data_IF_294822796796
#
_entry.id   IF_294822796796
#
_cell.length_a   1.000
_cell.length_b   1.000
_cell.length_c   1.000
_cell.angle_alpha   90.00
_cell.angle_beta   90.00
_cell.angle_gamma   90.00
#
_symmetry.space_group_name_H-M   'P 1'
#
loop_
_entity.id
_entity.type
_entity.pdbx_description
1 polymer ?
#
# COMPACT_ATOMS: atom_id res chain seq x y z
N UNK A 1 -24.33 4.66 -9.69
CA UNK A 1 -23.58 5.01 -8.35
C UNK A 1 -22.59 4.41 -8.19
N UNK A 2 -21.18 4.48 -8.05
CA UNK A 2 -19.88 4.14 -8.25
C UNK A 2 -19.79 2.79 -6.31
N UNK A 3 -19.69 2.08 -6.76
CA UNK A 3 -19.24 1.25 -5.47
C UNK A 3 -17.88 1.28 -5.59
N UNK A 4 -17.45 2.32 -4.99
CA UNK A 4 -16.25 2.17 -4.07
C UNK A 4 -15.79 0.99 -3.54
N UNK A 5 -15.10 0.10 -3.67
CA UNK A 5 -14.42 -0.84 -3.41
C UNK A 5 -14.53 -1.02 -1.71
N UNK A 6 -15.11 -1.59 -0.90
CA UNK A 6 -15.45 -1.59 0.14
C UNK A 6 -14.45 -1.77 1.17
N UNK A 7 -12.99 -3.11 0.64
CA UNK A 7 -12.45 -3.37 0.81
C UNK A 7 -11.13 -2.48 1.09
N UNK A 8 -11.04 -1.69 -0.17
CA UNK A 8 -9.82 -0.48 -0.32
C UNK A 8 -10.39 0.61 0.41
N UNK A 9 -11.50 1.27 0.82
CA UNK A 9 -11.75 1.81 1.59
C UNK A 9 -11.66 1.58 3.25
N UNK A 10 -11.71 0.10 3.31
CA UNK A 10 -11.15 -0.05 4.71
C UNK A 10 -9.70 -0.33 5.25
N UNK A 11 -8.86 -0.61 4.33
CA UNK A 11 -7.87 -0.68 4.38
C UNK A 11 -6.85 0.78 4.15
N UNK A 12 -7.47 2.33 3.58
CA UNK A 12 -7.46 3.00 3.92
C UNK A 12 -7.56 3.65 5.09
N UNK A 13 -8.55 3.23 5.49
CA UNK A 13 -9.20 3.75 6.90
C UNK A 13 -8.23 3.42 8.17
N UNK A 14 -8.03 1.74 8.02
CA UNK A 14 -6.44 1.16 8.56
C UNK A 14 -5.37 1.53 8.81
N UNK A 15 -5.00 2.00 7.99
CA UNK A 15 -3.84 2.56 7.71
C UNK A 15 -3.97 5.00 7.93
N UNK A 16 -5.06 4.93 8.05
CA UNK A 16 -5.33 6.70 8.75
C UNK A 16 -5.44 6.38 10.08
N UNK A 17 -5.84 5.67 10.79
CA UNK A 17 -6.13 5.00 11.74
C UNK A 17 -4.79 4.89 12.28
N UNK A 18 -4.29 3.77 12.14
CA UNK A 18 -3.03 3.78 12.48
C UNK A 18 -1.66 5.06 12.32
N UNK A 19 -1.56 5.54 11.29
CA UNK A 19 -1.08 6.88 11.37
C UNK A 19 -1.48 7.92 12.35
N UNK A 20 -2.76 8.39 12.71
CA UNK A 20 -3.36 8.99 13.43
C UNK A 20 -2.89 7.98 15.28
N UNK A 21 -2.62 7.08 15.49
CA UNK A 21 -2.62 6.50 16.56
C UNK A 21 -0.67 6.72 16.81
N UNK A 22 0.21 6.57 15.77
CA UNK A 22 1.69 7.27 15.68
C UNK A 22 1.78 8.38 16.56
N UNK A 23 1.17 9.24 15.39
CA UNK A 23 1.01 10.73 16.17
C UNK A 23 0.75 10.85 17.23
N UNK A 24 -0.10 10.44 17.74
CA UNK A 24 -0.76 10.34 19.09
C UNK A 24 0.21 10.17 20.06
N UNK A 25 0.54 8.89 20.01
CA UNK A 25 2.06 8.33 20.81
C UNK A 25 3.28 8.93 20.76
N UNK A 26 3.58 9.50 19.50
CA UNK A 26 4.52 10.70 19.38
C UNK A 26 4.83 11.50 20.62
N UNK A 27 3.60 12.41 20.80
CA UNK A 27 3.56 12.95 22.32
C UNK A 27 4.05 12.13 23.71
N UNK A 28 4.00 10.98 24.18
CA UNK A 28 4.44 10.11 24.75
C UNK A 28 5.92 9.89 24.78
N UNK A 29 6.66 9.23 26.06
CA UNK A 29 7.91 9.23 25.89
C UNK A 29 7.90 7.22 26.25
N UNK A 30 6.51 6.81 27.00
CA UNK A 30 6.06 5.37 27.00
C UNK A 30 5.25 5.00 26.79
N UNK A 31 5.00 3.46 26.53
CA UNK A 31 3.86 2.96 25.90
C UNK A 31 3.81 1.97 27.20
N UNK A 32 2.95 1.49 28.04
CA UNK A 32 3.14 0.80 28.97
C UNK A 32 2.40 -0.65 28.13
N UNK A 33 1.35 -0.87 27.52
CA UNK A 33 0.60 -1.73 27.51
C UNK A 33 -0.33 -1.55 26.18
N UNK A 34 -0.29 -2.97 25.18
CA UNK A 34 -1.17 -2.62 24.14
C UNK A 34 -2.46 -3.44 24.33
N UNK A 35 -3.21 -3.94 23.93
CA UNK A 35 -4.64 -3.97 24.41
C UNK A 35 -5.23 -4.78 23.18
N UNK A 36 -5.27 -6.05 22.70
CA UNK A 36 -5.95 -6.35 21.08
C UNK A 36 -6.82 -6.68 21.54
N UNK A 37 -8.34 -6.29 20.97
CA UNK A 37 -9.35 -6.81 21.47
C UNK A 37 -9.57 -7.85 20.87
N UNK A 38 -10.62 -8.61 21.15
CA UNK A 38 -11.08 -9.59 19.75
C UNK A 38 -12.15 -10.19 20.58
N UNK A 39 -12.93 -10.97 19.47
CA UNK A 39 -14.26 -11.54 20.14
C UNK A 39 -13.90 -13.25 20.06
N UNK A 40 -14.48 -14.11 21.04
CA UNK A 40 -14.27 -15.15 21.57
C UNK A 40 -14.59 -16.09 20.32
N UNK A 41 -16.21 -15.85 19.51
CA UNK A 41 -16.67 -16.77 18.36
C UNK A 41 -15.93 -16.16 17.34
N UNK A 42 -15.15 -15.53 16.82
CA UNK A 42 -14.55 -15.45 15.43
C UNK A 42 -13.83 -16.48 15.19
N UNK A 43 -14.54 -17.54 14.94
CA UNK A 43 -13.86 -18.73 14.45
C UNK A 43 -13.78 -18.93 12.97
N UNK A 44 -13.39 -17.73 12.08
CA UNK A 44 -13.24 -17.70 10.71
C UNK A 44 -11.57 -16.94 10.91
N UNK A 45 -10.88 -17.82 10.98
CA UNK A 45 -8.90 -17.83 10.65
C UNK A 45 -9.13 -17.81 9.50
N UNK A 46 -9.69 -16.42 8.54
CA UNK A 46 -9.87 -16.00 7.52
C UNK A 46 -8.16 -15.33 7.57
N UNK A 47 -7.52 -15.43 6.00
CA UNK A 47 -6.85 -14.72 5.47
C UNK A 47 -6.62 -13.41 5.91
N UNK A 48 -8.01 -12.90 6.04
CA UNK A 48 -7.95 -11.32 6.50
C UNK A 48 -7.97 -11.27 8.13
N UNK A 49 -7.83 -12.22 9.09
CA UNK A 49 -7.61 -12.37 10.33
C UNK A 49 -6.13 -12.08 10.75
N UNK A 50 -4.92 -13.38 9.54
CA UNK A 50 -4.18 -13.21 9.80
C UNK A 50 -3.45 -12.02 9.53
N UNK A 51 -4.34 -11.86 8.40
CA UNK A 51 -3.12 -9.65 7.64
C UNK A 51 -3.66 -9.01 8.43
N UNK A 52 -4.43 -8.87 9.65
CA UNK A 52 -5.00 -7.94 10.72
C UNK A 52 -3.79 -7.77 11.42
N UNK A 53 -3.89 -9.18 12.08
CA UNK A 53 -2.55 -9.28 13.42
C UNK A 53 -1.14 -9.52 12.59
N UNK A 54 -0.98 -9.81 11.43
CA UNK A 54 0.58 -9.11 10.98
C UNK A 54 0.50 -7.59 10.64
N UNK A 55 -0.17 -7.10 10.12
CA UNK A 55 -0.17 -5.55 10.44
C UNK A 55 -0.08 -5.01 10.92
N UNK A 56 -0.40 -5.07 12.29
CA UNK A 56 -0.63 -4.45 13.30
C UNK A 56 0.78 -4.52 14.25
N UNK A 57 1.54 -5.64 14.36
CA UNK A 57 2.68 -6.39 14.20
C UNK A 57 3.78 -5.87 13.71
N UNK A 58 3.49 -5.82 12.52
CA UNK A 58 4.87 -5.19 11.63
C UNK A 58 5.14 -3.33 11.71
N UNK A 59 4.01 -2.86 12.54
CA UNK A 59 4.54 -1.78 12.98
C UNK A 59 4.75 -1.44 14.37
N UNK A 60 5.13 -2.32 15.26
CA UNK A 60 5.60 -2.69 16.17
C UNK A 60 6.97 -2.92 16.72
N UNK A 61 8.11 -2.05 17.35
CA UNK A 61 9.35 -2.94 17.71
C UNK A 61 9.47 -3.99 18.37
N UNK A 62 10.16 -4.67 18.52
CA UNK A 62 10.36 -5.83 19.20
C UNK A 62 10.56 -5.71 20.68
N UNK A 63 10.76 -4.61 21.04
CA UNK A 63 10.85 -4.62 22.49
C UNK A 63 9.50 -4.44 23.12
N UNK A 64 8.61 -4.08 22.40
CA UNK A 64 7.16 -3.92 22.79
C UNK A 64 6.31 -4.77 22.97
N UNK A 65 6.98 -6.54 22.81
CA UNK A 65 6.38 -7.79 22.45
C UNK A 65 5.95 -8.01 23.76
N UNK A 66 6.88 -7.24 24.86
CA UNK A 66 6.32 -7.96 26.77
C UNK A 66 5.12 -6.94 26.97
N UNK A 67 4.53 -5.88 26.34
CA UNK A 67 3.37 -4.73 26.49
C UNK A 67 2.25 -5.46 25.92
N UNK A 68 2.21 -6.23 24.71
CA UNK A 68 0.72 -6.69 24.43
C UNK A 68 0.32 -7.97 25.11
N UNK A 69 -0.94 -7.81 25.23
CA UNK A 69 -2.37 -8.78 25.88
C UNK A 69 -3.14 -8.76 24.76
N UNK A 70 -3.97 -9.82 25.17
CA UNK A 70 -5.10 -10.06 24.17
C UNK A 70 -6.17 -10.00 24.77
N UNK A 71 -7.42 -9.37 24.58
CA UNK A 71 -8.43 -9.12 25.39
C UNK A 71 -9.87 -9.53 24.34
N UNK A 72 -10.29 -10.52 25.20
CA UNK A 72 -11.10 -11.41 24.66
C UNK A 72 -12.74 -10.37 25.02
N UNK A 73 -13.74 -9.87 23.84
CA UNK A 73 -14.60 -9.36 24.66
C UNK A 73 -15.64 -9.92 24.27
N UNK A 74 -16.90 -10.41 25.62
CA UNK A 74 -18.63 -10.42 24.77
C UNK A 74 -17.93 -12.59 25.49
N UNK A 75 -17.55 -12.56 26.43
CA UNK A 75 -16.83 -13.79 26.69
C UNK A 75 -17.92 -14.34 27.36
N UNK A 76 -18.66 -13.79 28.02
CA UNK A 76 -20.06 -14.51 28.70
C UNK A 76 -20.37 -16.07 28.09
N UNK A 77 -20.62 -16.14 26.50
CA UNK A 77 -21.26 -16.82 25.35
C UNK A 77 -20.17 -17.79 25.74
N UNK A 78 -18.76 -17.51 26.07
CA UNK A 78 -17.96 -18.67 25.90
C UNK A 78 -16.97 -19.03 27.17
N UNK A 79 -18.14 -18.93 28.43
CA UNK A 79 -18.11 -19.36 30.02
C UNK A 79 -16.79 -18.22 30.72
N UNK A 80 -16.51 -16.89 30.04
CA UNK A 80 -15.16 -16.09 30.53
C UNK A 80 -14.16 -16.90 30.00
N UNK A 81 -14.16 -17.93 28.51
CA UNK A 81 -12.96 -18.02 28.26
C UNK A 81 -12.60 -17.78 26.43
N UNK A 82 -11.19 -18.01 26.18
CA UNK A 82 -11.22 -17.44 24.82
C UNK A 82 -11.57 -17.64 23.59
N UNK A 83 -12.32 -18.76 23.77
CA UNK A 83 -13.06 -19.35 22.53
C UNK A 83 -12.56 -20.03 21.30
N UNK A 84 -13.38 -19.92 20.26
CA UNK A 84 -12.30 -20.67 19.05
C UNK A 84 -11.75 -19.37 18.32
N UNK A 85 -11.71 -18.23 18.61
CA UNK A 85 -10.60 -17.34 18.06
C UNK A 85 -9.34 -17.58 18.35
N UNK A 86 -8.87 -18.38 19.70
CA UNK A 86 -7.77 -18.67 20.49
C UNK A 86 -7.33 -19.78 19.92
N UNK A 87 -7.10 -20.68 19.64
CA UNK A 87 -6.68 -21.69 18.61
C UNK A 87 -6.02 -21.27 17.35
N UNK A 88 -6.75 -20.83 16.78
CA UNK A 88 -6.08 -19.93 14.98
C UNK A 88 -4.88 -18.78 16.08
N UNK A 89 -5.40 -17.90 16.55
CA UNK A 89 -4.25 -16.69 17.03
C UNK A 89 -3.12 -17.58 17.65
N UNK A 90 -3.27 -18.23 18.71
CA UNK A 90 -1.92 -19.60 19.10
C UNK A 90 -1.45 -19.73 17.46
N UNK A 91 -1.90 -20.46 17.53
CA UNK A 91 -0.94 -21.41 15.91
C UNK A 91 -0.35 -20.12 15.10
N UNK A 92 -1.46 -19.04 14.99
CA UNK A 92 -0.56 -17.77 14.36
C UNK A 92 0.82 -17.21 14.90
N UNK A 93 0.57 -16.88 16.10
CA UNK A 93 1.74 -16.28 17.03
C UNK A 93 2.87 -17.10 16.84
N UNK A 94 2.89 -18.54 16.81
CA UNK A 94 3.80 -19.54 16.43
C UNK A 94 4.29 -19.43 15.33
N UNK A 95 3.94 -19.18 14.45
CA UNK A 95 4.36 -19.24 13.04
C UNK A 95 5.43 -18.48 13.11
N UNK A 96 4.72 -17.23 13.74
CA UNK A 96 5.40 -15.86 13.44
C UNK A 96 7.23 -15.74 14.58
N UNK A 97 6.32 -16.60 15.69
CA UNK A 97 8.03 -16.78 16.39
C UNK A 97 9.11 -17.70 15.27
N UNK A 98 8.57 -19.04 15.27
CA UNK A 98 8.94 -19.92 14.27
C UNK A 98 9.95 -18.74 13.07
N UNK A 99 9.15 -18.17 12.35
CA UNK A 99 9.69 -17.15 10.96
C UNK A 99 10.59 -16.24 11.88
N UNK A 100 10.34 -15.41 11.99
CA UNK A 100 11.03 -14.08 12.46
C UNK A 100 11.61 -14.21 14.20
N UNK A 101 11.62 -14.99 14.76
CA UNK A 101 12.59 -15.19 15.69
C UNK A 101 12.02 -14.41 17.14
N UNK A 102 10.41 -13.60 17.40
CA UNK A 102 10.33 -12.61 18.51
C UNK A 102 8.99 -13.47 18.74
N UNK A 103 8.97 -13.94 19.98
CA UNK A 103 7.70 -15.03 20.81
C UNK A 103 6.73 -13.55 21.49
N UNK A 104 5.77 -13.05 21.08
CA UNK A 104 4.44 -13.04 22.22
C UNK A 104 4.33 -13.98 22.52
N UNK A 105 4.26 -13.89 23.83
CA UNK A 105 3.57 -15.06 24.79
C UNK A 105 2.36 -14.86 24.97
N UNK A 106 1.49 -15.82 24.45
CA UNK A 106 0.17 -16.27 24.57
C UNK A 106 0.00 -17.15 25.72
N UNK A 107 -0.38 -16.86 27.34
CA UNK A 107 -0.75 -17.51 28.70
C UNK A 107 -1.92 -16.66 29.06
N UNK A 108 -1.89 -17.39 30.57
CA UNK A 108 -2.74 -16.94 31.17
C UNK A 108 -2.81 -15.33 31.54
N UNK A 109 -1.34 -15.14 31.91
CA UNK A 109 -0.92 -13.56 32.44
C UNK A 109 -0.92 -12.99 31.16
N UNK A 110 -1.65 -12.63 29.92
CA UNK A 110 -1.40 -11.79 28.93
C UNK A 110 -2.87 -12.46 28.16
N UNK A 111 -3.68 -13.16 28.25
CA UNK A 111 -5.44 -13.22 27.83
C UNK A 111 -5.99 -13.00 29.16
N UNK A 112 -6.59 -12.21 28.56
CA UNK A 112 -8.00 -11.49 29.41
C UNK A 112 -9.57 -11.41 29.32
N UNK A 113 -10.49 -12.17 29.19
CA UNK A 113 -11.75 -12.73 29.24
C UNK A 113 -12.72 -11.67 29.62
N UNK A 114 -13.50 -10.70 28.95
CA UNK A 114 -14.65 -9.32 29.47
C UNK A 114 -15.52 -9.51 29.13
N UNK A 115 -16.55 -9.11 29.51
CA UNK A 115 -18.05 -9.00 29.19
C UNK A 115 -18.32 -8.05 29.93
N UNK A 116 -19.62 -7.10 29.21
CA UNK A 116 -20.28 -5.81 28.97
C UNK A 116 -21.67 -5.67 29.34
N UNK A 117 -22.14 -7.30 29.68
CA UNK A 117 -23.64 -7.25 30.08
C UNK A 117 -24.12 -6.30 31.40
N UNK A 118 -22.72 -6.29 32.08
CA UNK A 118 -23.23 -5.40 33.39
C UNK A 118 -23.51 -4.49 33.12
N UNK A 119 -22.74 -3.51 31.79
CA UNK A 119 -23.07 -2.01 31.90
C UNK A 119 -24.45 -1.84 31.28
N UNK A 120 -25.17 -3.17 30.19
CA UNK A 120 -25.88 -2.95 29.98
C UNK A 120 -27.32 -2.74 30.95
N UNK A 121 -26.91 -3.59 31.89
CA UNK A 121 -28.07 -4.09 32.68
C UNK A 121 -28.08 -2.95 33.35
N UNK A 122 -26.59 -1.77 33.77
CA UNK A 122 -26.70 -0.51 34.55
C UNK A 122 -27.83 0.72 33.62
N UNK A 123 -27.63 0.54 31.98
CA UNK A 123 -28.10 1.56 30.99
C UNK A 123 -29.79 1.28 31.20
N UNK A 124 -30.29 -0.07 31.29
CA UNK A 124 -31.52 -0.43 31.38
C UNK A 124 -32.27 -0.53 32.99
N UNK A 125 -31.67 -0.50 34.18
CA UNK A 125 -31.82 0.21 35.00
C UNK A 125 -32.37 1.43 35.31
N UNK A 126 -31.65 2.21 34.66
CA UNK A 126 -31.43 3.69 34.73
C UNK A 126 -32.83 4.17 33.96
N UNK A 127 -33.22 2.98 33.11
CA UNK A 127 -34.07 3.49 32.09
C UNK A 127 -35.21 2.73 32.91
N UNK A 128 -35.49 2.17 33.86
CA UNK A 128 -36.72 1.60 34.94
C UNK A 128 -37.02 -0.17 34.00
N UNK A 129 -36.39 -0.64 33.56
CA UNK A 129 -36.46 -1.84 33.08
C UNK A 129 -36.22 -2.93 34.36
N UNK A 130 -37.19 -3.59 34.62
CA UNK A 130 -37.50 -4.78 35.38
C UNK A 130 -36.60 -5.99 35.20
N UNK A 131 -36.22 -6.00 36.35
CA UNK A 131 -35.41 -7.86 36.16
C UNK A 131 -35.93 -8.37 37.31
N UNK A 132 -35.88 -9.66 37.19
CA UNK A 132 -35.58 -11.17 37.94
C UNK A 132 -34.55 -10.94 38.80
N UNK A 133 -34.83 -11.42 40.13
CA UNK A 133 -33.48 -11.30 40.67
C UNK A 133 -32.53 -12.10 40.57
N UNK A 134 -32.70 -12.89 39.73
CA UNK A 134 -31.36 -14.20 38.97
C UNK A 134 -31.10 -14.03 37.72
N UNK A 135 -31.29 -12.90 36.96
CA UNK A 135 -30.71 -11.73 36.59
C UNK A 135 -30.13 -11.11 36.70
N UNK A 136 -30.39 -10.03 37.92
CA UNK A 136 -29.44 -9.69 38.56
C UNK A 136 -28.11 -9.78 39.09
N UNK A 137 -28.46 -11.61 39.77
CA UNK A 137 -26.85 -11.84 39.95
C UNK A 137 -26.47 -12.41 39.03
N UNK A 138 -26.68 -12.93 37.80
CA UNK A 138 -26.17 -13.23 36.61
C UNK A 138 -25.32 -11.84 36.11
N UNK A 139 -25.84 -10.70 36.05
CA UNK A 139 -25.33 -9.08 35.83
C UNK A 139 -23.96 -9.08 36.55
N UNK A 140 -24.32 -8.93 38.03
CA UNK A 140 -23.36 -8.97 39.14
C UNK A 140 -22.25 -10.02 39.22
N UNK A 141 -22.30 -11.35 38.75
CA UNK A 141 -21.04 -12.10 38.61
C UNK A 141 -20.50 -11.69 37.20
N UNK A 142 -21.22 -11.24 36.27
CA UNK A 142 -20.67 -10.81 35.10
C UNK A 142 -19.42 -9.26 35.29
N UNK A 143 -20.25 -8.57 35.84
CA UNK A 143 -19.08 -7.38 36.96
C UNK A 143 -18.32 -7.84 37.28
N UNK A 144 -18.68 -8.39 38.47
CA UNK A 144 -17.01 -9.18 39.27
C UNK A 144 -16.03 -9.86 38.30
N UNK A 145 -16.55 -10.83 37.45
CA UNK A 145 -15.44 -11.37 36.32
C UNK A 145 -14.48 -10.63 36.03
N UNK A 146 -15.17 -9.70 35.26
CA UNK A 146 -14.46 -8.53 34.41
C UNK A 146 -13.88 -7.45 34.42
N UNK A 147 -14.31 -6.83 36.08
CA UNK A 147 -13.04 -6.17 37.45
C UNK A 147 -12.31 -7.38 37.52
N UNK A 148 -12.43 -8.40 37.71
CA UNK A 148 -10.87 -8.78 38.33
C UNK A 148 -10.23 -9.23 37.22
N UNK A 149 -10.80 -9.52 35.93
CA UNK A 149 -9.97 -9.47 34.59
C UNK A 149 -9.37 -8.69 34.67
N UNK A 150 -10.03 -7.00 34.54
CA UNK A 150 -9.02 -6.02 34.56
C UNK A 150 -7.87 -5.42 35.20
N UNK A 151 -8.88 -6.01 36.66
CA UNK A 151 -7.03 -5.44 37.58
C UNK A 151 -5.97 -6.20 37.27
N UNK A 152 -6.27 -8.00 37.37
CA UNK A 152 -5.14 -8.97 36.42
C UNK A 152 -4.59 -8.25 35.32
N UNK A 153 -5.26 -7.58 34.40
CA UNK A 153 -4.54 -6.76 33.62
C UNK A 153 -3.46 -5.69 33.58
N UNK A 154 -4.24 -4.73 34.86
CA UNK A 154 -3.51 -3.84 35.21
C UNK A 154 -1.92 -4.12 35.64
N UNK A 155 -2.26 -5.57 36.69
CA UNK A 155 -1.28 -5.76 37.83
C UNK A 155 -0.11 -6.39 37.05
N UNK A 156 -0.15 -7.20 35.75
CA UNK A 156 0.51 -7.61 34.39
C UNK A 156 0.96 -6.45 34.24
N UNK A 157 0.58 -5.41 33.58
CA UNK A 157 0.89 -3.85 33.04
C UNK A 157 1.87 -3.54 33.71
N UNK A 158 1.74 -3.48 34.84
CA UNK A 158 2.52 -2.44 36.21
C UNK A 158 3.61 -3.23 35.99
N UNK A 159 3.96 -4.33 35.73
CA UNK A 159 5.48 -4.79 36.05
C UNK A 159 5.97 -5.64 34.67
N UNK A 160 5.73 -5.14 33.95
CA UNK A 160 5.58 -4.69 32.48
C UNK A 160 7.21 -3.50 32.02
N UNK A 161 8.48 -3.93 31.42
CA UNK A 161 9.03 -2.68 31.17
C UNK A 161 8.38 -2.02 30.09
N UNK A 162 8.03 -0.60 30.76
CA UNK A 162 7.74 0.42 29.92
C UNK A 162 8.57 0.39 28.24
N UNK A 163 7.59 0.09 27.19
CA UNK A 163 8.23 0.43 25.89
C UNK A 163 8.89 2.05 24.99
N UNK A 164 9.84 1.83 24.79
CA UNK A 164 10.23 3.50 24.72
C UNK A 164 9.58 3.81 22.77
N UNK A 165 8.60 4.95 22.99
CA UNK A 165 7.89 4.70 21.91
C UNK A 165 8.49 5.60 20.62
N UNK A 166 9.92 5.99 20.95
CA UNK A 166 11.03 6.48 19.30
C UNK A 166 11.40 5.28 18.82
N UNK A 167 11.32 3.79 19.62
CA UNK A 167 11.65 3.24 18.86
C UNK A 167 11.10 2.54 17.44
N UNK A 168 9.74 2.88 18.31
CA UNK A 168 8.46 2.15 17.17
C UNK A 168 8.36 2.97 16.03
N UNK A 169 8.27 4.56 16.18
CA UNK A 169 8.10 5.60 15.33
C UNK A 169 9.52 5.47 14.34
N UNK A 170 10.58 5.36 15.03
CA UNK A 170 12.27 5.05 14.13
C UNK A 170 12.02 4.12 12.92
N UNK A 171 11.32 2.79 13.40
CA UNK A 171 10.84 1.88 12.78
C UNK A 171 10.11 1.95 11.65
N UNK A 172 8.80 2.83 11.64
CA UNK A 172 7.89 3.56 10.91
C UNK A 172 8.17 4.33 9.83
N UNK A 173 8.97 5.17 10.61
CA UNK A 173 10.23 6.32 9.81
C UNK A 173 10.86 5.49 8.67
N UNK A 174 11.52 4.38 9.16
CA UNK A 174 12.44 3.65 8.29
C UNK A 174 11.66 2.75 7.57
N UNK A 175 10.55 2.06 7.57
CA UNK A 175 9.63 1.20 6.50
C UNK A 175 9.41 2.67 5.53
N UNK A 176 8.61 4.01 6.10
CA UNK A 176 8.55 4.86 4.96
C UNK A 176 9.35 4.89 4.15
N UNK A 177 10.65 5.24 4.26
CA UNK A 177 11.52 5.80 3.77
C UNK A 177 12.23 4.59 2.65
N UNK A 178 12.23 2.75 3.38
CA UNK A 178 12.08 1.87 2.33
C UNK A 178 10.86 1.86 1.07
N UNK A 179 9.37 2.07 1.54
CA UNK A 179 9.05 2.22 0.30
C UNK A 179 9.04 3.26 -0.28
N UNK A 180 9.09 4.47 -0.05
CA UNK A 180 9.23 5.37 -1.09
C UNK A 180 10.57 5.46 -1.85
N UNK A 181 11.53 4.71 -1.76
CA UNK A 181 12.84 4.92 -2.18
C UNK A 181 12.84 3.38 -3.14
N UNK A 182 11.77 2.04 -2.56
CA UNK A 182 11.51 1.35 -3.63
C UNK A 182 10.61 1.95 -5.15
N UNK A 183 10.22 2.17 -4.00
CA UNK A 183 8.85 3.30 -5.27
C UNK A 183 10.23 4.13 -6.72
N UNK A 184 10.72 4.92 -6.40
CA UNK A 184 11.81 5.78 -6.59
C UNK A 184 12.86 4.77 -7.65
N UNK A 185 12.95 3.71 -7.56
CA UNK A 185 14.10 3.12 -7.62
C UNK A 185 13.89 2.21 -8.85
N UNK A 186 12.56 1.56 -8.88
CA UNK A 186 12.04 1.53 -10.32
C UNK A 186 11.53 2.59 -10.50
N UNK A 187 11.07 3.49 -10.54
CA UNK A 187 10.97 4.46 -11.81
C UNK A 187 12.20 4.83 -12.33
N UNK A 188 13.70 4.89 -11.85
CA UNK A 188 14.50 5.22 -12.29
C UNK A 188 15.05 4.03 -13.27
N UNK A 189 14.51 2.36 -12.45
CA UNK A 189 15.47 1.48 -13.89
C UNK A 189 14.43 1.59 -15.05
N UNK A 190 13.20 2.14 -14.89
CA UNK A 190 12.43 2.15 -16.41
C UNK A 190 13.32 2.98 -16.93
N UNK A 191 13.40 4.37 -16.44
CA UNK A 191 14.01 5.56 -17.31
C UNK A 191 15.45 5.25 -17.84
N UNK A 192 16.32 4.58 -16.90
CA UNK A 192 17.51 4.10 -17.33
C UNK A 192 17.44 3.52 -18.44
N UNK A 193 16.25 2.61 -18.38
CA UNK A 193 16.01 1.28 -19.66
C UNK A 193 16.05 2.10 -20.87
N UNK A 194 14.80 3.28 -20.91
CA UNK A 194 14.16 3.89 -22.07
C UNK A 194 15.34 4.81 -22.91
N UNK A 195 16.44 5.09 -21.75
CA UNK A 195 17.76 5.92 -22.51
C UNK A 195 18.47 5.02 -22.91
N UNK A 196 18.67 3.84 -23.04
CA UNK A 196 19.67 2.92 -23.26
C UNK A 196 19.48 2.81 -24.56
N UNK A 197 17.82 1.92 -24.58
CA UNK A 197 16.93 2.03 -25.73
C UNK A 197 17.25 3.22 -26.83
N UNK A 198 17.38 4.03 -26.43
CA UNK A 198 17.37 5.24 -27.42
C UNK A 198 18.51 5.72 -27.90
N UNK A 199 19.48 5.45 -27.40
CA UNK A 199 21.35 5.99 -26.94
C UNK A 199 21.89 4.38 -28.66
N UNK A 200 20.98 3.33 -28.25
CA UNK A 200 21.11 1.95 -28.88
C UNK A 200 20.64 2.52 -30.33
N UNK A 201 19.70 2.89 -30.87
CA UNK A 201 19.03 3.62 -31.31
C UNK A 201 19.83 4.70 -32.47
N UNK A 202 20.02 5.82 -31.38
CA UNK A 202 21.02 6.51 -32.16
C UNK A 202 22.44 6.32 -32.89
N UNK A 203 22.75 5.18 -32.13
CA UNK A 203 24.17 4.11 -32.84
C UNK A 203 23.83 3.71 -33.60
N UNK A 204 22.81 2.78 -33.47
CA UNK A 204 22.44 2.48 -35.14
C UNK A 204 22.75 3.12 -36.29
N UNK A 205 21.51 4.39 -36.05
CA UNK A 205 21.45 5.38 -37.27
C UNK A 205 22.36 6.06 -37.64
N UNK A 206 23.48 6.55 -36.58
CA UNK A 206 25.12 6.85 -36.93
C UNK A 206 25.88 6.18 -37.60
N UNK A 207 26.05 4.92 -37.70
CA UNK A 207 26.49 3.62 -37.83
C UNK A 207 25.96 2.89 -39.48
N UNK A 208 24.37 3.38 -39.78
CA UNK A 208 24.01 3.14 -40.93
C UNK A 208 24.66 4.03 -41.66
N UNK A 209 24.81 5.48 -41.41
CA UNK A 209 24.90 6.84 -42.61
C UNK A 209 26.15 6.37 -43.10
N UNK A 210 26.99 5.46 -42.69
CA UNK A 210 27.87 5.52 -43.45
C UNK A 210 28.34 4.90 -44.99
N UNK A 211 26.22 4.69 -45.22
CA UNK A 211 26.55 3.47 -46.41
C UNK A 211 25.82 4.40 -47.86
N UNK A 212 24.80 5.98 -47.24
CA UNK A 212 24.15 6.49 -48.30
C UNK A 212 25.04 8.34 -48.26
N UNK A 213 25.39 8.27 -49.47
CA UNK A 213 26.16 9.83 -49.40
C UNK A 213 25.15 9.84 -50.61
N UNK A 214 24.11 10.61 -50.03
CA UNK A 214 23.73 11.51 -51.64
C UNK A 214 22.41 12.34 -50.49
N UNK A 215 22.44 13.75 -51.00
CA UNK A 215 21.88 15.07 -50.71
C UNK A 215 20.40 14.58 -50.71
N UNK A 216 20.03 15.35 -48.88
CA UNK A 216 19.13 16.04 -49.27
C UNK A 216 18.94 16.37 -47.35
N UNK A 217 18.53 18.20 -47.08
CA UNK A 217 18.23 18.85 -46.19
C UNK A 217 17.84 18.09 -45.13
N UNK A 218 18.75 18.53 -44.07
CA UNK A 218 18.78 17.78 -42.56
C UNK A 218 17.26 18.45 -42.22
N UNK A 219 16.30 18.08 -42.14
CA UNK A 219 15.17 18.31 -41.23
C UNK A 219 15.13 18.14 -40.12
N UNK A 220 15.76 18.92 -38.97
CA UNK A 220 15.50 18.61 -37.61
C UNK A 220 14.17 18.30 -37.34
N UNK A 221 14.13 16.73 -36.92
CA UNK A 221 12.32 16.73 -36.66
C UNK A 221 12.11 17.09 -35.53
N UNK A 222 11.38 18.28 -35.50
CA UNK A 222 10.65 18.07 -33.93
C UNK A 222 9.60 17.10 -34.04
N UNK A 223 9.49 17.20 -32.72
CA UNK A 223 8.56 15.97 -32.38
C UNK A 223 8.66 14.29 -31.77
N UNK A 224 8.41 14.32 -30.94
CA UNK A 224 7.12 13.28 -31.04
C UNK A 224 6.25 13.45 -29.86
N UNK A 225 4.90 13.84 -30.76
CA UNK A 225 3.85 14.21 -29.86
C UNK A 225 2.97 12.19 -30.00
N UNK A 226 2.58 11.89 -28.21
CA UNK A 226 1.41 11.32 -28.22
C UNK A 226 1.52 9.74 -28.41
N UNK A 227 1.68 9.68 -27.18
CA UNK A 227 0.29 8.06 -27.34
C UNK A 227 -0.39 8.19 -25.96
N UNK A 228 -1.40 8.65 -25.89
CA UNK A 228 -2.51 8.06 -26.02
C UNK A 228 -2.41 6.50 -26.51
N UNK A 229 -2.43 5.61 -25.60
CA UNK A 229 -2.01 3.92 -26.14
C UNK A 229 -3.89 3.94 -25.59
N UNK A 230 -4.26 3.33 -26.74
CA UNK A 230 -5.45 2.83 -26.50
C UNK A 230 -5.41 1.19 -26.54
N UNK A 231 -4.38 0.65 -26.29
CA UNK A 231 -4.25 -0.84 -26.47
C UNK A 231 -3.77 -1.46 -25.14
N UNK A 232 -3.18 -0.48 -24.57
CA UNK A 232 -3.10 -1.16 -23.11
C UNK A 232 -3.89 -0.62 -21.60
N UNK A 233 -4.46 -1.47 -21.02
CA UNK A 233 -5.46 -0.87 -20.62
C UNK A 233 -4.17 0.04 -19.22
N UNK A 234 -3.83 0.54 -19.47
CA UNK A 234 -2.42 1.23 -18.28
C UNK A 234 -3.51 2.69 -18.19
N UNK A 235 -4.86 3.49 -17.38
CA UNK A 235 -4.61 4.21 -17.14
C UNK A 235 -3.41 4.97 -15.90
N UNK A 236 -2.59 5.46 -16.35
CA UNK A 236 -1.09 6.71 -15.84
C UNK A 236 -2.16 7.66 -15.02
N UNK A 237 -2.90 7.47 -14.20
CA UNK A 237 -3.54 9.16 -13.45
C UNK A 237 -2.55 10.15 -13.70
N UNK A 238 -2.35 11.31 -13.92
CA UNK A 238 -1.22 12.04 -14.42
C UNK A 238 -1.99 13.17 -13.17
N UNK A 239 -1.48 13.86 -11.95
CA UNK A 239 -1.54 14.45 -11.27
C UNK A 239 -1.40 15.81 -11.34
N UNK A 240 -2.27 16.22 -12.42
CA UNK A 240 -2.24 17.90 -13.07
C UNK A 240 -1.52 18.67 -12.56
N UNK A 241 -2.05 19.23 -11.15
CA UNK A 241 -1.73 20.70 -10.67
C UNK A 241 -1.46 20.24 -9.07
N UNK A 242 0.00 21.00 -9.02
CA UNK A 242 0.37 21.46 -7.71
C UNK A 242 -0.54 22.49 -7.00
N UNK A 243 -0.93 22.64 -5.63
CA UNK A 243 -1.31 23.57 -4.58
C UNK A 243 -0.45 24.55 -4.67
N UNK A 244 0.53 24.50 -3.99
CA UNK A 244 1.80 25.09 -3.56
C UNK A 244 3.08 24.52 -3.67
N UNK A 245 4.42 25.14 -4.37
CA UNK A 245 5.60 24.43 -3.75
C UNK A 245 6.00 24.41 -2.59
N UNK A 246 6.98 23.58 -2.27
CA UNK A 246 7.82 23.51 -0.60
C UNK A 246 6.58 23.16 0.69
N UNK A 247 5.61 22.22 -0.13
CA UNK A 247 4.59 22.05 1.44
C UNK A 247 5.04 21.55 2.48
N UNK A 248 5.68 22.51 3.45
CA UNK A 248 6.27 21.87 5.18
C UNK A 248 5.09 21.31 6.30
N UNK A 249 3.52 20.77 5.44
CA UNK A 249 2.90 20.06 6.30
C UNK A 249 3.97 18.75 7.03
N UNK A 250 3.84 18.80 7.98
CA UNK A 250 4.27 17.82 9.11
C UNK A 250 3.51 16.52 9.40
N UNK A 251 3.68 15.24 8.92
CA UNK A 251 2.53 14.54 9.82
C UNK A 251 1.47 13.91 8.32
N UNK A 252 1.63 14.42 6.98
CA UNK A 252 0.92 13.66 5.78
C UNK A 252 2.15 12.76 5.60
N UNK A 253 2.04 11.83 5.44
CA UNK A 253 2.91 10.72 4.63
C UNK A 253 3.14 11.19 3.46
N UNK A 254 4.12 11.12 2.58
CA UNK A 254 4.51 11.32 1.37
C UNK A 254 3.56 10.48 0.41
N UNK A 255 2.93 10.98 -0.98
CA UNK A 255 2.91 10.32 -2.12
C UNK A 255 1.30 9.50 -1.62
N UNK A 256 0.61 9.61 -0.62
CA UNK A 256 -0.93 9.52 -0.66
C UNK A 256 -2.15 10.53 -0.74
N UNK A 257 -2.82 9.87 -1.23
CA UNK A 257 -4.26 10.99 -1.49
C UNK A 257 -4.83 10.75 0.69
N UNK A 258 -5.75 11.53 0.56
CA UNK A 258 -6.73 11.07 1.56
C UNK A 258 -6.35 11.57 3.22
N UNK A 259 -4.78 12.04 3.51
CA UNK A 259 -4.22 12.25 4.68
C UNK A 259 -4.85 13.73 5.23
N UNK A 260 -5.44 13.15 6.48
CA UNK A 260 -6.18 14.38 7.47
C UNK A 260 -5.10 15.36 7.64
N UNK A 261 -3.99 14.69 7.77
CA UNK A 261 -2.79 16.59 8.18
C UNK A 261 -3.07 16.57 6.70
N UNK A 262 -3.07 16.67 5.91
CA UNK A 262 -3.08 17.54 4.96
C UNK A 262 -4.36 19.19 5.14
N UNK A 263 -5.28 18.50 5.99
CA UNK A 263 -6.36 19.70 6.56
C UNK A 263 -5.24 20.91 7.14
N UNK A 264 -4.24 20.75 7.77
CA UNK A 264 -3.33 21.43 8.35
C UNK A 264 -2.29 22.06 7.19
N UNK A 265 -2.64 22.08 5.88
CA UNK A 265 -1.98 22.51 4.38
C UNK A 265 -2.35 24.16 4.67
N UNK A 266 -1.10 25.21 3.91
CA UNK A 266 -1.78 26.35 4.21
C UNK A 266 -2.70 26.40 2.95
N UNK A 267 -2.58 25.57 1.70
CA UNK A 267 -3.49 25.48 0.52
C UNK A 267 -4.93 25.41 1.21
N UNK A 268 -4.89 24.34 2.17
CA UNK A 268 -6.28 24.01 2.44
C UNK A 268 -7.14 25.16 3.35
N UNK A 269 -8.03 25.71 2.73
CA UNK A 269 -9.03 26.47 4.10
C UNK A 269 -9.66 25.77 4.75
N UNK A 270 -9.77 26.37 6.26
CA UNK A 270 -10.80 26.32 7.34
C UNK A 270 -12.19 25.31 6.68
N UNK A 271 -13.00 25.49 5.75
CA UNK A 271 -13.75 24.69 4.94
C UNK A 271 -13.40 23.14 4.53
N UNK A 272 -11.73 22.97 4.99
CA UNK A 272 -11.69 21.72 3.93
C UNK A 272 -11.19 21.61 2.61
N UNK A 273 -11.48 23.22 1.92
CA UNK A 273 -11.11 22.86 0.50
C UNK A 273 -10.17 23.63 0.57
N UNK A 274 -9.11 23.09 -1.10
CA UNK A 274 -8.30 23.87 -1.27
C UNK A 274 -8.25 24.80 -2.12
N UNK A 275 -8.04 26.44 -1.59
CA UNK A 275 -8.16 27.54 -2.22
C UNK A 275 -7.69 28.08 -3.52
N UNK A 276 -6.55 26.68 -4.48
CA UNK A 276 -5.96 26.79 -5.53
C UNK A 276 -6.69 26.04 -6.48
N UNK A 277 -7.05 24.34 -6.28
CA UNK A 277 -7.55 23.82 -7.29
C UNK A 277 -9.12 23.44 -6.81
N UNK A 278 -9.54 23.99 -5.70
CA UNK A 278 -11.13 23.71 -4.73
C UNK A 278 -11.61 22.93 -4.80
N UNK A 279 -10.73 21.36 -4.61
CA UNK A 279 -11.25 20.04 -4.35
C UNK A 279 -10.42 20.24 -2.86
N UNK A 280 -11.69 18.79 -2.33
CA UNK A 280 -12.03 18.91 -0.93
C UNK A 280 -10.79 18.23 -0.16
N UNK A 281 -9.58 18.36 0.45
CA UNK A 281 -8.36 17.66 0.94
C UNK A 281 -8.25 16.29 1.09
N UNK A 282 -9.50 15.63 0.90
CA UNK A 282 -9.48 14.20 0.68
C UNK A 282 -8.65 13.66 -0.53
N UNK A 283 -8.72 14.85 -1.97
CA UNK A 283 -8.47 14.37 -2.69
C UNK A 283 -7.02 14.88 -2.83
N UNK A 284 -6.40 15.33 -2.20
CA UNK A 284 -5.12 15.82 -1.57
C UNK A 284 -3.89 14.85 -1.94
N UNK A 285 -2.84 15.19 -2.06
CA UNK A 285 -1.54 14.42 -1.79
C UNK A 285 -0.10 15.45 -1.02
N UNK A 286 0.42 14.72 -0.56
CA UNK A 286 1.59 15.49 -0.28
C UNK A 286 2.81 14.76 -0.59
N UNK A 287 3.56 15.93 -1.36
CA UNK A 287 4.22 15.63 -2.24
C UNK A 287 5.62 16.15 -2.43
N UNK A 288 6.81 15.83 -1.91
CA UNK A 288 8.36 16.13 -1.78
C UNK A 288 8.51 16.31 -2.57
N UNK A 289 8.68 15.84 -3.63
CA UNK A 289 9.12 15.35 -5.00
C UNK A 289 8.65 15.53 -6.29
N UNK A 290 8.93 16.01 -7.25
CA UNK A 290 8.26 16.26 -8.36
C UNK A 290 9.21 15.60 -9.25
N UNK A 291 8.85 14.11 -10.10
CA UNK A 291 9.59 13.34 -11.26
C UNK A 291 9.14 14.66 -12.20
N UNK A 292 9.72 15.73 -12.40
CA UNK A 292 9.35 15.72 -13.85
C UNK A 292 10.51 15.12 -15.20
N UNK A 293 9.64 14.71 -16.15
CA UNK A 293 10.83 14.49 -16.89
C UNK A 293 10.73 15.82 -17.67
N UNK A 294 11.58 16.11 -17.76
CA UNK A 294 12.44 17.36 -17.80
C UNK A 294 13.13 17.24 -19.69
N UNK A 295 12.48 17.91 -20.45
CA UNK A 295 13.39 17.74 -21.72
C UNK A 295 14.44 18.97 -21.66
N UNK A 296 15.73 18.38 -21.32
CA UNK A 296 16.81 19.15 -21.11
C UNK A 296 17.08 19.27 -22.69
N UNK A 297 17.63 20.21 -23.18
CA UNK A 297 19.03 20.59 -24.24
C UNK A 297 20.04 20.38 -23.53
N UNK A 298 20.83 19.42 -23.17
CA UNK A 298 22.24 19.74 -22.47
C UNK A 298 22.94 20.05 -23.51
N UNK A 299 22.90 21.16 -24.17
CA UNK A 299 24.24 21.19 -24.62
C UNK A 299 25.13 21.92 -23.89
N UNK A 300 26.22 21.08 -23.73
CA UNK A 300 27.24 21.60 -22.59
C UNK A 300 27.75 23.16 -23.51
N UNK A 301 28.20 23.65 -22.68
CA UNK A 301 28.84 24.97 -23.50
C UNK A 301 29.87 25.19 -23.83
N UNK A 302 30.40 23.97 -23.61
CA UNK A 302 31.82 23.05 -24.71
C UNK A 302 32.04 23.05 -25.89
N UNK A 303 30.50 21.87 -25.22
CA UNK A 303 30.19 21.51 -26.78
C UNK A 303 29.49 22.51 -28.10
N UNK A 304 29.07 23.65 -27.65
CA UNK A 304 27.89 24.74 -28.08
C UNK A 304 29.16 25.57 -28.82
N UNK A 305 30.21 25.73 -28.00
CA UNK A 305 31.78 26.62 -28.90
C UNK A 305 32.25 25.51 -29.65
N UNK A 306 32.67 23.87 -29.54
CA UNK A 306 33.08 23.46 -30.70
C UNK A 306 32.03 23.03 -31.68
N UNK A 307 30.37 23.18 -31.42
CA UNK A 307 29.28 23.26 -32.10
C UNK A 307 29.27 24.63 -33.39
N UNK A 308 30.15 25.10 -33.08
CA UNK A 308 30.49 26.83 -33.88
C UNK A 308 31.64 26.50 -34.55
N UNK A 309 32.27 25.34 -34.40
CA UNK A 309 34.06 25.38 -34.73
C UNK A 309 34.18 24.41 -35.72
N UNK A 310 33.36 23.95 -36.34
CA UNK A 310 33.48 23.25 -37.78
C UNK A 310 33.54 21.63 -37.60
N UNK A 311 33.04 21.02 -36.70
CA UNK A 311 32.63 19.49 -36.68
C UNK A 311 31.51 19.05 -37.38
N UNK A 312 31.86 17.99 -38.33
CA UNK A 312 30.78 17.18 -39.20
C UNK A 312 29.78 17.12 -38.58
N UNK A 313 28.43 16.86 -39.06
CA UNK A 313 26.75 15.96 -38.34
C UNK A 313 27.24 14.60 -37.45
N UNK A 314 28.22 14.33 -38.04
CA UNK A 314 28.49 12.79 -37.20
C UNK A 314 29.27 13.28 -36.23
N UNK A 315 30.35 14.18 -36.21
CA UNK A 315 30.84 14.26 -34.42
C UNK A 315 29.97 14.43 -33.59
N UNK A 316 28.95 16.02 -34.36
CA UNK A 316 28.10 16.33 -33.40
C UNK A 316 27.02 15.51 -32.83
N UNK A 317 26.27 14.03 -33.09
CA UNK A 317 25.59 12.84 -33.18
C UNK A 317 26.72 12.52 -32.15
N UNK A 318 27.78 11.95 -32.20
CA UNK A 318 28.52 11.09 -31.46
C UNK A 318 28.80 11.97 -30.04
N UNK A 319 28.90 12.96 -29.78
CA UNK A 319 29.29 14.10 -29.03
C UNK A 319 28.20 13.50 -28.23
N UNK A 320 26.40 13.66 -28.47
CA UNK A 320 25.27 13.71 -27.91
C UNK A 320 25.48 12.29 -27.28
N UNK A 321 25.83 11.20 -28.18
CA UNK A 321 25.61 9.89 -27.71
C UNK A 321 26.55 9.55 -26.01
N UNK A 322 27.76 10.12 -26.39
CA UNK A 322 28.59 10.09 -25.07
C UNK A 322 28.58 10.34 -23.93
N UNK A 323 27.87 11.96 -24.08
CA UNK A 323 27.09 12.77 -23.05
C UNK A 323 26.03 12.00 -22.47
N UNK A 324 24.84 10.95 -23.27
CA UNK A 324 24.00 10.31 -22.90
C UNK A 324 24.42 9.14 -21.96
N UNK A 325 25.28 8.33 -22.77
CA UNK A 325 26.39 7.20 -21.88
C UNK A 325 26.92 7.86 -20.28
N UNK A 326 27.70 9.28 -20.41
CA UNK A 326 27.90 9.11 -19.52
C UNK A 326 27.12 9.74 -18.58
N UNK A 327 25.74 9.97 -18.51
CA UNK A 327 24.57 10.10 -17.97
C UNK A 327 23.63 9.24 -17.18
N UNK A 328 23.77 8.21 -18.11
CA UNK A 328 22.96 6.93 -17.99
C UNK A 328 23.77 6.14 -16.52
N UNK A 329 25.33 6.27 -16.78
CA UNK A 329 26.68 5.97 -15.70
C UNK A 329 26.14 6.62 -14.52
N UNK A 330 25.86 7.74 -14.48
CA UNK A 330 25.60 8.78 -13.20
C UNK A 330 24.65 8.83 -12.42
N UNK A 331 23.44 7.99 -13.32
CA UNK A 331 21.88 7.65 -13.07
C UNK A 331 21.97 6.00 -12.27
N UNK A 332 23.01 5.17 -12.92
CA UNK A 332 23.26 4.07 -12.31
C UNK A 332 24.00 4.64 -10.71
N UNK A 333 24.99 4.63 -10.80
CA UNK A 333 25.72 5.13 -9.30
C UNK A 333 24.50 5.53 -8.14
N UNK A 334 23.77 6.40 -8.79
CA UNK A 334 22.55 7.23 -8.04
C UNK A 334 21.63 5.68 -7.65
N UNK A 335 21.44 5.31 -8.16
CA UNK A 335 20.69 3.77 -7.94
C UNK A 335 21.12 2.78 -6.83
N UNK A 336 22.71 2.41 -7.50
CA UNK A 336 23.44 1.65 -6.34
C UNK A 336 23.82 2.46 -5.05
N UNK A 337 23.59 3.93 -5.00
CA UNK A 337 22.88 4.50 -3.45
C UNK A 337 22.05 4.62 -2.74
N UNK A 338 21.31 4.39 -3.69
CA UNK A 338 19.56 4.04 -3.19
C UNK A 338 19.83 2.68 -2.90
N UNK A 339 20.03 1.33 -3.31
CA UNK A 339 19.74 0.24 -3.30
C UNK A 339 21.08 0.19 -1.76
N UNK A 340 22.00 0.81 -1.63
CA UNK A 340 22.82 0.38 -0.21
C UNK A 340 21.63 1.11 1.00
N UNK A 341 21.02 1.97 0.75
CA UNK A 341 20.57 2.41 2.32
C UNK A 341 19.24 1.84 2.09
N UNK A 342 18.61 1.38 0.60
CA UNK A 342 17.61 0.49 1.31
C UNK A 342 17.96 -1.08 2.43
N UNK A 343 19.07 -1.38 1.91
CA UNK A 343 19.36 -2.66 1.94
C UNK A 343 20.20 -2.62 3.91
N UNK A 344 20.40 -1.35 3.79
CA UNK A 344 20.76 -0.43 5.27
C UNK A 344 19.37 -0.94 6.49
N UNK A 345 18.32 -0.04 5.72
CA UNK A 345 17.01 -0.30 6.34
C UNK A 345 16.30 -1.30 6.88
N UNK A 346 16.28 -1.58 5.53
CA UNK A 346 15.84 -4.00 5.64
C UNK A 346 16.54 -4.46 6.60
N UNK A 347 17.87 -4.11 6.79
CA UNK A 347 18.38 -4.59 7.98
C UNK A 347 18.31 -4.33 9.44
N UNK A 348 18.37 -2.96 9.13
CA UNK A 348 17.74 -2.80 10.44
C UNK A 348 15.84 -2.90 11.09
N UNK A 349 15.06 -3.47 10.26
CA UNK A 349 13.86 -3.69 10.17
C UNK A 349 13.66 -5.22 10.84
N UNK A 350 14.86 -5.83 10.17
CA UNK A 350 14.86 -7.38 10.36
C UNK A 350 15.43 -7.59 11.50
N UNK A 351 16.38 -6.39 12.13
CA UNK A 351 16.89 -6.45 13.63
C UNK A 351 15.64 -6.00 14.68
N UNK A 352 14.98 -5.29 14.46
CA UNK A 352 14.06 -4.57 14.85
C UNK A 352 12.64 -4.82 15.24
N UNK A 353 11.62 -4.57 14.04
CA UNK A 353 10.49 -5.22 13.92
C UNK A 353 10.08 -6.53 14.63
N UNK A 354 8.96 -6.68 15.23
CA UNK A 354 8.46 -8.03 15.45
C UNK A 354 8.25 -8.76 14.25
N UNK A 355 7.49 -7.86 13.03
CA UNK A 355 7.32 -8.31 11.75
C UNK A 355 7.92 -7.86 10.37
N UNK A 356 9.14 -8.03 9.94
CA UNK A 356 10.11 -7.64 8.73
C UNK A 356 9.01 -6.80 8.05
N UNK A 357 8.14 -7.85 7.59
CA UNK A 357 7.18 -7.89 6.76
C UNK A 357 6.10 -8.47 6.40
N UNK A 358 4.80 -7.99 5.86
CA UNK A 358 3.65 -8.62 6.04
C UNK A 358 3.15 -9.77 4.78
N UNK A 359 3.65 -10.72 4.89
CA UNK A 359 3.63 -11.95 3.61
C UNK A 359 2.06 -12.49 3.93
N UNK A 360 1.42 -12.01 4.37
CA UNK A 360 -0.15 -12.47 4.68
C UNK A 360 -0.86 -11.51 3.52
N UNK A 361 -0.24 -10.63 3.27
CA UNK A 361 -0.80 -9.74 1.80
C UNK A 361 -0.49 -9.86 0.85
N UNK A 362 -0.35 -11.04 0.10
CA UNK A 362 -0.16 -11.51 -0.59
C UNK A 362 -1.47 -12.44 -1.03
N UNK A 363 -1.69 -13.30 0.05
CA UNK A 363 -2.92 -14.23 0.36
C UNK A 363 -4.66 -13.56 0.20
N UNK A 364 -3.90 -12.67 0.95
CA UNK A 364 -5.00 -11.31 1.30
C UNK A 364 -5.37 -10.13 -0.02
N UNK A 365 -4.91 -9.82 -0.67
CA UNK A 365 -4.86 -9.33 -2.17
C UNK A 365 -5.68 -10.54 -3.18
N UNK A 366 -4.92 -11.74 -3.23
CA UNK A 366 -5.77 -12.78 -3.94
C UNK A 366 -7.11 -12.69 -3.58
N UNK A 367 -7.66 -13.05 -2.18
CA UNK A 367 -8.93 -13.08 -1.69
C UNK A 367 -9.95 -11.59 -2.24
N UNK A 368 -9.13 -10.72 -2.17
CA UNK A 368 -9.62 -9.35 -2.45
C UNK A 368 -10.38 -9.44 -4.15
N UNK A 369 -9.22 -9.68 -4.94
CA UNK A 369 -8.92 -10.44 -6.22
C UNK A 369 -10.75 -10.94 -6.71
N UNK A 370 -10.56 -12.38 -5.65
CA UNK A 370 -11.91 -13.52 -6.09
C UNK A 370 -13.00 -12.67 -5.64
N UNK A 371 -13.09 -11.83 -4.50
CA UNK A 371 -14.27 -10.80 -3.95
C UNK A 371 -14.85 -10.43 -5.04
N UNK A 372 -14.07 -9.53 -5.76
CA UNK A 372 -14.19 -8.73 -6.77
C UNK A 372 -14.85 -9.34 -7.73
N UNK A 373 -14.23 -10.19 -8.31
CA UNK A 373 -14.18 -11.03 -9.55
C UNK A 373 -15.71 -11.41 -9.59
N UNK A 374 -15.87 -12.20 -8.42
CA UNK A 374 -17.92 -12.53 -7.66
C UNK A 374 -18.94 -11.43 -7.77
N UNK A 375 -18.23 -10.15 -7.21
CA UNK A 375 -18.91 -9.06 -7.42
C UNK A 375 -19.57 -8.52 -8.85
N UNK A 376 -18.26 -8.49 -9.49
CA UNK A 376 -18.44 -8.53 -10.83
C UNK A 376 -19.17 -9.40 -11.84
N UNK A 377 -19.19 -10.54 -11.58
CA UNK A 377 -20.05 -11.86 -12.02
C UNK A 377 -21.80 -11.43 -11.65
N UNK A 378 -21.73 -11.06 -10.23
CA UNK A 378 -23.40 -10.96 -10.41
C UNK A 378 -23.49 -9.55 -10.84
N UNK A 379 -23.20 -8.76 -10.59
CA UNK A 379 -23.64 -7.51 -11.43
C UNK A 379 -23.91 -7.86 -12.97
N UNK A 380 -23.12 -8.08 -13.75
CA UNK A 380 -22.89 -8.81 -15.26
C UNK A 380 -24.30 -9.28 -14.90
N UNK A 381 -24.71 -10.78 -14.13
CA UNK A 381 -25.94 -11.45 -14.15
C UNK A 381 -27.03 -10.32 -13.75
N UNK A 382 -27.41 -9.83 -13.17
CA UNK A 382 -28.10 -8.65 -12.87
C UNK A 382 -28.37 -7.64 -14.05
N UNK A 383 -27.02 -7.62 -14.53
CA UNK A 383 -27.50 -6.53 -16.00
C UNK A 383 -27.71 -7.20 -17.33
N UNK A 384 -27.82 -8.69 -17.17
CA UNK A 384 -28.59 -9.68 -18.27
C UNK A 384 -29.80 -9.72 -17.95
N UNK A 385 -30.23 -9.71 -16.54
CA UNK A 385 -32.01 -9.85 -16.43
C UNK A 385 -32.48 -8.49 -16.51
N UNK A 386 -31.83 -7.36 -17.23
CA UNK A 386 -32.24 -5.84 -17.26
C UNK A 386 -33.64 -6.28 -19.01
N UNK A 387 -34.88 -6.13 -18.76
CA UNK A 387 -35.92 -6.64 -19.50
C UNK A 387 -36.09 -5.51 -20.95
N UNK A 388 -35.11 -4.44 -21.11
CA UNK A 388 -34.90 -3.74 -22.29
C UNK A 388 -33.17 -4.14 -23.25
N UNK A 389 -32.69 -4.34 -22.60
CA UNK A 389 -30.96 -4.25 -22.90
C UNK A 389 -30.21 -5.88 -22.81
N UNK A 390 -31.28 -6.44 -21.62
CA UNK A 390 -30.14 -7.60 -20.78
C UNK A 390 -29.80 -8.89 -22.14
N UNK A 391 -30.49 -8.72 -22.95
CA UNK A 391 -30.56 -10.08 -23.92
C UNK A 391 -29.65 -10.03 -25.06
N UNK A 392 -29.54 -8.76 -25.14
CA UNK A 392 -28.32 -8.28 -25.85
C UNK A 392 -26.95 -7.96 -25.75
N UNK A 393 -27.01 -7.76 -24.67
CA UNK A 393 -25.64 -7.72 -23.85
C UNK A 393 -24.80 -9.00 -23.75
N UNK A 394 -26.20 -10.10 -23.38
CA UNK A 394 -25.41 -11.43 -23.62
C UNK A 394 -25.36 -11.98 -24.56
N UNK A 395 -25.62 -11.58 -25.47
CA UNK A 395 -25.21 -11.96 -27.22
C UNK A 395 -24.08 -11.15 -27.66
N UNK A 396 -23.49 -9.74 -26.93
CA UNK A 396 -22.56 -9.18 -27.37
C UNK A 396 -21.21 -9.56 -27.04
N UNK A 397 -21.40 -10.47 -25.50
CA UNK A 397 -20.01 -11.09 -24.45
C UNK A 397 -19.67 -12.16 -25.07
N UNK A 398 -20.97 -13.00 -25.52
CA UNK A 398 -20.84 -14.69 -26.73
C UNK A 398 -20.31 -14.45 -27.80
N UNK A 399 -19.98 -13.28 -28.15
CA UNK A 399 -19.76 -12.93 -29.75
C UNK A 399 -17.90 -12.98 -30.05
N UNK A 400 -17.08 -12.66 -28.90
CA UNK A 400 -15.52 -12.20 -28.97
C UNK A 400 -15.20 -14.13 -28.76
N UNK A 401 -15.74 -14.58 -28.08
CA UNK A 401 -15.37 -16.04 -27.66
C UNK A 401 -15.65 -17.09 -28.64
N UNK A 402 -16.58 -17.10 -29.17
CA UNK A 402 -17.17 -17.80 -30.50
C UNK A 402 -15.63 -17.56 -32.08
N UNK A 403 -15.28 -16.03 -31.74
CA UNK A 403 -14.25 -15.77 -32.81
C UNK A 403 -12.68 -16.33 -32.42
N UNK A 404 -12.15 -16.46 -30.92
CA UNK A 404 -11.17 -16.73 -30.91
C UNK A 404 -11.33 -18.21 -30.44
N UNK A 405 -12.23 -18.87 -30.29
CA UNK A 405 -12.03 -20.35 -30.75
C UNK A 405 -12.78 -21.06 -32.20
N UNK A 406 -13.46 -19.89 -33.14
CA UNK A 406 -13.19 -20.09 -34.38
C UNK A 406 -11.58 -19.56 -35.00
N UNK A 407 -10.69 -18.81 -34.76
CA UNK A 407 -9.39 -18.52 -35.05
C UNK A 407 -8.86 -19.43 -34.33
N UNK A 408 -8.67 -19.91 -33.15
CA UNK A 408 -8.20 -21.13 -32.51
C UNK A 408 -8.19 -22.99 -33.31
N UNK A 409 -9.53 -22.66 -33.90
CA UNK A 409 -9.76 -24.28 -35.31
C UNK A 409 -8.96 -23.94 -36.41
N UNK A 410 -9.01 -22.23 -36.81
CA UNK A 410 -8.69 -22.32 -37.87
C UNK A 410 -7.00 -22.46 -38.11
N UNK A 411 -6.07 -22.21 -37.00
CA UNK A 411 -4.94 -22.48 -37.20
C UNK A 411 -4.56 -23.92 -37.23
N UNK A 412 -5.33 -24.45 -35.72
CA UNK A 412 -4.83 -25.75 -36.47
C UNK A 412 -5.56 -26.70 -37.75
N UNK A 413 -5.90 -26.03 -38.67
CA UNK A 413 -6.25 -26.76 -39.98
C UNK A 413 -5.69 -26.17 -41.24
N UNK A 414 -4.89 -25.20 -40.82
CA UNK A 414 -3.29 -24.58 -41.66
C UNK A 414 -2.81 -24.93 -41.10
N UNK A 415 -2.23 -25.33 -40.02
CA UNK A 415 -1.02 -26.01 -39.67
C UNK A 415 -0.62 -27.97 -40.46
N UNK A 416 -2.24 -28.16 -40.29
CA UNK A 416 -1.51 -29.59 -40.98
C UNK A 416 -1.88 -30.08 -42.87
N UNK A 417 -2.01 -29.72 -43.26
CA UNK A 417 -1.73 -29.16 -45.38
C UNK A 417 -0.45 -29.12 -45.70
N UNK A 418 0.88 -28.83 -45.05
CA UNK A 418 2.54 -28.86 -45.52
C UNK A 418 3.00 -29.14 -45.24
N UNK A 419 2.81 -30.99 -45.27
CA UNK A 419 3.86 -32.13 -45.19
C UNK A 419 3.47 -33.14 -46.25
N UNK A 420 3.46 -32.78 -47.37
CA UNK A 420 3.87 -33.76 -48.60
C UNK A 420 4.03 -33.28 -49.52
#
# INVERSE_FOLDING_TARGET
MFHIDGNKILRLIDKLNLDNILKYLSFHKHLNGICILLKPNDSRTTIVFRFYIQELLAHLHKSAKDNIVFCFTNARGTFYRPGDTFPPLKKHLKELQDRFGVEIKIKHDTVYCFDSESFRFLAALKDKVKFHKEEEKSFAESWKRSVNEAMRLLEYISKCPPHNIKDTLSLNESRNIVIILTKLLAEMSQLIETNIELIKMQQTEIKNINEIMNEECVKCVKYVKRIRTEEQNIYKIDYITHCHPHCNCTGAQHSFINKAALKECVAINSNGYCGYCKCHWSKHMHIRYETKTVIKNILDPKIKKQIYENKTDQERKQAIVEQSEVRCQQLEKEKETMEKIIQKLAQFLRENAIIPFNDAYVDYLDLTIIEEKQDITQLEQQLYELPINGEFLRKAKQAPERDENNAFKHRKITSGQNLY
#
